data_IF_866206265467
#
_entry.id   IF_866206265467
#
_cell.length_a   1.000
_cell.length_b   1.000
_cell.length_c   1.000
_cell.angle_alpha   90.00
_cell.angle_beta   90.00
_cell.angle_gamma   90.00
#
_symmetry.space_group_name_H-M   'P 1'
#
loop_
_entity.id
_entity.type
_entity.pdbx_description
1 polymer ?
#
# COMPACT_ATOMS: atom_id res chain seq x y z
N UNK A 1 -18.46 7.84 14.43
CA UNK A 1 -17.29 8.21 13.71
C UNK A 1 -17.60 9.20 12.63
N UNK A 2 -18.30 8.99 11.32
CA UNK A 2 -18.85 9.85 10.46
C UNK A 2 -18.88 11.30 10.66
N UNK A 3 -19.49 11.59 11.33
CA UNK A 3 -19.82 13.29 11.56
C UNK A 3 -18.01 13.95 12.21
N UNK A 4 -17.78 13.14 12.92
CA UNK A 4 -16.30 13.16 13.06
C UNK A 4 -15.26 13.44 11.76
N UNK A 5 -15.25 12.41 10.98
CA UNK A 5 -14.93 12.92 9.28
C UNK A 5 -15.26 14.42 8.57
N UNK A 6 -16.76 13.83 8.82
CA UNK A 6 -16.92 15.64 7.95
C UNK A 6 -16.68 17.05 9.03
N UNK A 7 -16.10 16.85 9.80
CA UNK A 7 -15.86 18.32 10.71
C UNK A 7 -14.23 18.27 10.57
N UNK A 8 -13.49 16.99 10.29
CA UNK A 8 -12.19 17.07 10.13
C UNK A 8 -11.66 17.26 8.87
N UNK A 9 -12.33 16.59 7.52
CA UNK A 9 -13.10 16.55 6.77
C UNK A 9 -12.68 18.60 6.12
N UNK A 10 -13.90 19.34 6.63
CA UNK A 10 -13.87 20.86 6.40
C UNK A 10 -12.80 21.29 6.85
N UNK A 11 -12.25 21.13 8.33
CA UNK A 11 -11.11 21.68 9.02
C UNK A 11 -9.63 21.13 8.11
N UNK A 12 -9.59 19.85 7.66
CA UNK A 12 -8.20 19.96 6.56
C UNK A 12 -7.94 20.60 5.04
N UNK A 13 -9.43 20.37 4.53
CA UNK A 13 -9.84 21.14 3.39
C UNK A 13 -9.60 22.83 3.69
N UNK A 14 -10.41 23.15 4.45
CA UNK A 14 -9.89 24.80 4.46
C UNK A 14 -8.60 25.32 4.86
N UNK A 15 -7.52 24.45 5.28
CA UNK A 15 -6.25 24.62 5.46
C UNK A 15 -5.53 24.33 4.58
N UNK A 16 -5.57 23.46 3.80
CA UNK A 16 -4.95 23.39 2.55
C UNK A 16 -5.66 24.15 0.80
N UNK A 17 -6.85 25.21 1.05
CA UNK A 17 -7.92 25.85 0.41
C UNK A 17 -6.46 26.93 -0.34
N UNK A 18 -5.90 27.33 -0.43
CA UNK A 18 -5.16 28.36 -0.74
C UNK A 18 -3.32 27.35 -0.82
N UNK A 19 -3.12 26.45 -1.06
CA UNK A 19 -1.75 25.85 -1.47
C UNK A 19 -1.82 25.01 -2.44
N UNK A 20 -0.87 24.96 -3.08
CA UNK A 20 -0.76 23.98 -4.59
C UNK A 20 -1.95 22.87 -4.83
N UNK A 21 -1.82 22.67 -5.82
CA UNK A 21 -3.18 21.93 -6.36
C UNK A 21 -2.56 20.13 -6.09
N UNK A 22 -1.47 20.08 -5.82
CA UNK A 22 -1.03 18.77 -5.55
C UNK A 22 -1.43 18.58 -4.12
N UNK A 23 -1.18 19.68 -3.26
CA UNK A 23 -1.42 19.85 -1.74
C UNK A 23 -3.37 19.62 -1.79
N UNK A 24 -4.00 20.18 -2.75
CA UNK A 24 -5.18 20.09 -2.16
C UNK A 24 -5.82 18.47 -2.97
N UNK A 25 -5.35 18.15 -3.83
CA UNK A 25 -6.00 16.55 -4.72
C UNK A 25 -5.06 15.64 -3.64
N UNK A 26 -4.17 15.60 -3.15
CA UNK A 26 -3.43 15.02 -1.77
C UNK A 26 -4.57 14.61 -0.86
N UNK A 27 -4.80 16.05 -0.20
CA UNK A 27 -5.58 16.22 0.94
C UNK A 27 -7.26 15.83 0.54
N UNK A 28 -7.61 15.83 0.04
CA UNK A 28 -8.93 16.33 -1.03
C UNK A 28 -9.31 13.50 -1.25
N UNK A 29 -8.26 13.64 -1.43
CA UNK A 29 -8.47 11.69 -1.67
C UNK A 29 -8.48 11.10 0.01
N UNK A 30 -7.55 11.89 0.41
CA UNK A 30 -7.26 11.85 2.21
C UNK A 30 -8.93 11.72 2.56
N UNK A 31 -9.31 12.91 2.47
CA UNK A 31 -10.33 13.35 3.13
C UNK A 31 -12.09 11.97 2.83
N UNK A 32 -12.04 11.96 1.65
CA UNK A 32 -12.56 11.23 0.80
C UNK A 32 -12.28 9.91 1.27
N UNK A 33 -11.29 9.00 1.21
CA UNK A 33 -11.05 7.82 1.84
C UNK A 33 -11.73 8.26 3.39
N UNK A 34 -11.69 8.89 4.74
CA UNK A 34 -12.09 9.03 5.70
C UNK A 34 -13.45 8.94 5.31
N UNK A 35 -14.27 9.49 4.76
CA UNK A 35 -15.34 9.73 4.76
C UNK A 35 -16.21 8.65 4.16
N UNK A 36 -15.72 8.13 3.27
CA UNK A 36 -16.22 7.21 2.62
C UNK A 36 -16.49 5.82 3.36
N UNK A 37 -14.89 5.57 4.10
CA UNK A 37 -14.89 4.44 5.47
C UNK A 37 -15.60 4.73 6.38
N UNK A 38 -16.06 5.64 6.88
CA UNK A 38 -16.74 5.61 8.10
C UNK A 38 -17.91 6.13 7.66
N UNK A 39 -18.27 6.18 6.66
CA UNK A 39 -20.42 6.67 5.90
C UNK A 39 -20.20 5.10 5.12
N UNK A 40 -19.73 4.23 5.03
CA UNK A 40 -19.63 2.51 4.63
C UNK A 40 -20.31 1.93 5.75
N UNK A 41 -19.60 2.48 6.99
CA UNK A 41 -19.51 1.82 7.95
C UNK A 41 -21.09 1.84 8.67
N UNK A 42 -21.22 3.46 9.07
CA UNK A 42 -22.09 3.88 9.40
C UNK A 42 -23.59 3.18 8.84
N UNK A 43 -23.59 3.37 7.80
CA UNK A 43 -24.78 2.50 6.77
C UNK A 43 -24.72 1.28 7.10
N UNK A 44 -23.63 0.60 7.36
CA UNK A 44 -23.99 -0.78 7.14
C UNK A 44 -24.37 -1.67 8.37
N UNK A 45 -23.98 -0.98 9.11
CA UNK A 45 -24.50 -1.03 11.02
C UNK A 45 -25.78 -0.51 11.13
N UNK A 46 -26.23 0.30 10.18
CA UNK A 46 -27.45 1.16 10.64
C UNK A 46 -28.65 0.51 9.95
N UNK A 47 -27.64 -0.37 8.62
CA UNK A 47 -29.37 -1.05 7.89
C UNK A 47 -29.12 -2.68 7.77
N UNK A 48 -28.88 -2.30 9.03
CA UNK A 48 -29.10 -4.44 9.11
C UNK A 48 -30.49 -4.85 8.72
N UNK A 49 -31.84 -3.86 8.43
CA UNK A 49 -32.96 -4.97 8.30
C UNK A 49 -33.43 -5.02 7.37
N UNK A 50 -32.34 -4.48 6.03
CA UNK A 50 -32.46 -4.55 4.57
C UNK A 50 -31.74 -5.67 4.15
N UNK A 51 -32.08 -6.73 3.62
CA UNK A 51 -31.20 -7.84 3.46
C UNK A 51 -30.36 -7.42 2.20
N UNK A 52 -30.53 -7.28 1.18
CA UNK A 52 -30.32 -6.73 -0.24
C UNK A 52 -29.25 -5.53 0.16
N UNK A 53 -29.70 -4.50 0.79
CA UNK A 53 -28.94 -3.14 1.04
C UNK A 53 -27.81 -3.35 1.74
N UNK A 54 -28.00 -4.56 2.66
CA UNK A 54 -26.99 -4.98 3.55
C UNK A 54 -26.00 -5.46 3.10
N UNK A 55 -25.58 -6.20 1.82
CA UNK A 55 -24.70 -7.42 1.63
C UNK A 55 -24.14 -6.54 0.82
N UNK A 56 -24.70 -5.22 0.21
CA UNK A 56 -23.77 -3.94 -1.11
C UNK A 56 -22.95 -3.19 0.08
N UNK A 57 -23.63 -3.00 1.01
CA UNK A 57 -23.22 -1.62 2.28
C UNK A 57 -21.98 -2.73 2.87
N UNK A 58 -22.02 -3.91 3.56
CA UNK A 58 -21.25 -5.17 3.34
C UNK A 58 -19.84 -4.79 2.81
N UNK A 59 -19.97 -5.33 1.68
CA UNK A 59 -18.77 -4.89 0.10
C UNK A 59 -18.38 -3.39 0.41
N UNK A 60 -19.13 -2.72 0.68
CA UNK A 60 -18.55 -0.98 0.55
C UNK A 60 -17.77 -0.76 1.82
N UNK A 61 -18.33 -1.31 3.28
CA UNK A 61 -17.50 -1.18 4.33
C UNK A 61 -16.13 -1.94 4.36
N UNK A 62 -16.04 -3.18 3.77
CA UNK A 62 -15.10 -4.25 3.61
C UNK A 62 -14.25 -3.16 2.82
N UNK A 63 -14.25 -3.01 1.14
CA UNK A 63 -13.50 -2.42 0.14
C UNK A 63 -13.22 -0.84 0.47
N UNK A 64 -13.78 0.10 1.98
CA UNK A 64 -13.71 1.10 2.05
C UNK A 64 -12.43 0.96 3.05
N UNK A 65 -11.82 -0.32 3.82
CA UNK A 65 -10.62 -0.24 4.24
C UNK A 65 -9.53 -0.14 3.61
N UNK A 66 -9.39 -1.26 2.44
CA UNK A 66 -8.37 -0.57 0.74
C UNK A 66 -8.07 0.94 0.58
N UNK A 67 -9.28 1.19 0.27
CA UNK A 67 -9.70 2.57 -0.19
C UNK A 67 -8.76 3.83 0.46
N UNK A 68 -9.09 3.74 2.25
CA UNK A 68 -8.72 4.30 3.14
C UNK A 68 -7.19 4.06 3.78
N UNK A 69 -7.14 3.03 3.20
CA UNK A 69 -4.97 3.14 3.48
C UNK A 69 -4.81 4.14 2.38
N UNK A 70 -4.75 2.89 1.15
CA UNK A 70 -4.02 4.10 0.38
C UNK A 70 -4.53 5.44 -0.50
N UNK A 71 -5.43 6.26 0.21
CA UNK A 71 -6.07 7.36 0.58
C UNK A 71 -4.54 8.37 1.58
N UNK A 72 -4.33 7.55 2.81
CA UNK A 72 -3.82 8.06 3.70
C UNK A 72 -2.52 8.32 3.38
N UNK A 73 -2.19 7.47 2.09
CA UNK A 73 -0.64 8.10 1.91
C UNK A 73 -0.24 8.94 0.56
N UNK A 74 -1.40 8.93 -0.20
CA UNK A 74 -1.57 10.35 -0.98
C UNK A 74 -1.23 11.35 -0.45
N UNK A 75 -1.56 12.39 0.79
CA UNK A 75 -1.70 13.25 0.99
C UNK A 75 0.39 13.72 1.39
N UNK A 76 0.71 12.79 2.06
CA UNK A 76 2.06 12.85 1.94
C UNK A 76 3.18 12.61 0.84
N UNK A 77 3.19 11.70 0.05
CA UNK A 77 3.52 11.24 -1.12
C UNK A 77 3.46 12.37 -2.35
N UNK A 78 2.43 12.84 -2.60
CA UNK A 78 2.48 14.06 -3.28
C UNK A 78 2.93 15.46 -2.26
N UNK A 79 2.88 16.04 -1.50
CA UNK A 79 3.69 17.05 -0.17
C UNK A 79 5.16 17.31 -1.20
N UNK A 80 5.50 16.18 -1.09
CA UNK A 80 7.07 15.41 -1.11
C UNK A 80 7.29 14.47 -2.18
N UNK A 81 6.81 15.29 -3.29
CA UNK A 81 6.95 14.08 -4.34
C UNK A 81 8.33 14.17 -5.14
N UNK A 82 9.04 15.16 -4.67
CA UNK A 82 10.24 15.49 -5.52
C UNK A 82 11.24 14.04 -5.75
N UNK A 83 10.72 12.68 -5.20
CA UNK A 83 11.70 11.64 -5.99
C UNK A 83 10.19 10.66 -6.00
N UNK A 84 11.01 9.99 -7.33
CA UNK A 84 10.69 8.85 -8.08
C UNK A 84 9.82 7.69 -7.20
N UNK A 85 10.45 7.19 -6.54
CA UNK A 85 9.99 6.19 -5.02
C UNK A 85 9.09 6.65 -4.14
N UNK A 86 8.35 7.44 -4.07
CA UNK A 86 7.30 7.93 -3.69
C UNK A 86 6.00 8.02 -4.35
N UNK A 87 6.29 8.15 -5.67
CA UNK A 87 4.74 8.23 -6.78
C UNK A 87 5.27 6.84 -7.65
N UNK A 88 5.90 6.12 -7.10
CA UNK A 88 6.16 3.96 -7.53
C UNK A 88 5.15 3.85 -6.22
N UNK A 89 5.67 4.57 -4.90
CA UNK A 89 4.70 3.54 -3.34
C UNK A 89 3.34 4.35 -3.52
N UNK A 90 3.01 5.47 -4.03
CA UNK A 90 1.35 5.60 -4.40
C UNK A 90 1.09 5.04 -5.39
N UNK A 91 1.34 4.29 -6.55
CA UNK A 91 1.08 3.65 -7.35
C UNK A 91 0.65 2.38 -7.14
N UNK A 92 1.36 1.67 -6.18
CA UNK A 92 1.42 0.28 -5.78
C UNK A 92 0.33 0.28 -4.75
N UNK A 93 0.16 1.51 -3.77
CA UNK A 93 -0.80 1.39 -2.91
C UNK A 93 -2.29 1.01 -3.44
N UNK A 94 -2.60 2.49 -4.60
CA UNK A 94 -3.37 2.20 -5.39
C UNK A 94 -3.85 1.28 -6.47
N UNK A 95 -2.71 0.74 -6.95
CA UNK A 95 -2.78 -0.60 -7.24
C UNK A 95 -3.10 -2.02 -6.60
N UNK A 96 -2.92 -2.12 -5.24
CA UNK A 96 -3.44 -2.72 -4.13
C UNK A 96 -4.36 -2.61 -3.81
N UNK A 97 -4.85 -1.37 -3.38
CA UNK A 97 -5.93 -1.27 -3.17
C UNK A 97 -7.45 -1.59 -4.49
N UNK A 98 -6.54 -1.70 -5.85
CA UNK A 98 -7.94 -1.60 -7.24
C UNK A 98 -7.75 -3.79 -6.84
N UNK A 99 -6.98 -4.39 -6.39
CA UNK A 99 -6.77 -5.60 -6.55
C UNK A 99 -7.35 -6.26 -5.56
N UNK A 100 -6.97 -5.70 -4.35
CA UNK A 100 -8.07 -6.23 -2.97
C UNK A 100 -8.96 -5.97 -3.13
N UNK A 101 -9.60 -4.56 -3.58
CA UNK A 101 -11.07 -4.08 -3.80
C UNK A 101 -11.72 -5.42 -5.21
N UNK A 102 -11.24 -5.81 -6.03
CA UNK A 102 -11.63 -6.60 -7.05
C UNK A 102 -11.53 -7.77 -5.55
N UNK A 103 -10.54 -8.35 -5.31
CA UNK A 103 -10.22 -9.68 -4.77
C UNK A 103 -11.68 -9.75 -3.99
N UNK A 104 -12.34 -8.99 -3.44
CA UNK A 104 -13.34 -9.01 -2.40
C UNK A 104 -14.51 -9.18 -2.72
N UNK A 105 -14.86 -8.34 -4.25
CA UNK A 105 -16.19 -8.35 -4.99
C UNK A 105 -16.34 -9.58 -5.27
N UNK A 106 -14.74 -10.15 -6.08
CA UNK A 106 -14.83 -11.69 -6.79
C UNK A 106 -15.02 -12.87 -5.31
N UNK A 107 -15.00 -12.48 -3.58
CA UNK A 107 -15.15 -13.02 -2.81
C UNK A 107 -15.91 -12.87 -2.86
N UNK A 108 -16.83 -12.33 -2.93
CA UNK A 108 -18.46 -12.17 -1.94
C UNK A 108 -19.38 -12.78 -2.98
N UNK A 109 -19.10 -12.59 -4.75
CA UNK A 109 -19.77 -13.50 -5.67
C UNK A 109 -19.89 -14.57 -5.60
N UNK A 110 -18.47 -15.25 -5.35
CA UNK A 110 -18.05 -16.76 -5.43
C UNK A 110 -18.69 -17.85 -4.15
N UNK A 111 -18.99 -16.87 -3.33
CA UNK A 111 -19.38 -17.58 -2.05
C UNK A 111 -18.19 -18.10 -1.40
N UNK A 112 -17.00 -17.77 -1.34
CA UNK A 112 -16.10 -18.36 -0.84
C UNK A 112 -15.12 -17.38 0.10
N UNK A 113 -16.09 -16.11 0.21
CA UNK A 113 -15.57 -14.87 1.35
C UNK A 113 -15.60 -14.18 2.81
N UNK A 114 -16.50 -15.83 3.26
CA UNK A 114 -16.77 -16.54 4.40
C UNK A 114 -15.34 -17.50 5.11
N UNK A 115 -14.69 -17.63 4.13
CA UNK A 115 -13.67 -18.53 4.65
C UNK A 115 -12.52 -17.83 5.22
N UNK A 116 -11.71 -18.65 6.43
CA UNK A 116 -10.85 -18.20 7.52
C UNK A 116 -9.36 -17.81 6.97
N UNK A 117 -9.47 -18.75 5.73
CA UNK A 117 -8.24 -18.25 4.86
C UNK A 117 -8.28 -16.73 4.03
N UNK A 118 -9.28 -16.92 3.53
CA UNK A 118 -9.70 -15.46 3.04
C UNK A 118 -9.35 -14.36 3.89
N UNK A 119 -10.23 -14.14 5.05
CA UNK A 119 -9.96 -13.27 6.11
C UNK A 119 -8.52 -12.64 6.57
N UNK A 120 -8.23 -14.15 6.48
CA UNK A 120 -7.04 -13.75 7.22
C UNK A 120 -5.79 -13.17 6.18
N UNK A 121 -6.29 -13.67 4.86
CA UNK A 121 -5.62 -12.84 3.25
C UNK A 121 -5.55 -11.24 3.30
N UNK A 122 -7.10 -11.14 3.28
CA UNK A 122 -7.22 -9.79 3.41
C UNK A 122 -6.31 -8.97 4.72
N UNK A 123 -6.42 -9.68 5.64
CA UNK A 123 -5.79 -9.01 6.76
C UNK A 123 -4.70 -8.78 6.98
N UNK A 124 -3.68 -9.65 6.33
CA UNK A 124 -2.18 -9.26 6.00
C UNK A 124 -2.38 -8.52 4.93
N UNK A 125 -2.68 -8.61 3.92
CA UNK A 125 -3.27 -7.29 2.63
C UNK A 125 -3.04 -6.44 3.13
N UNK A 126 -3.88 -5.63 4.08
CA UNK A 126 -3.88 -4.26 4.32
C UNK A 126 -3.03 -3.80 5.75
N UNK A 127 -2.35 -5.18 6.37
CA UNK A 127 -1.21 -4.81 7.00
C UNK A 127 -0.09 -4.42 6.09
N UNK A 128 0.02 -5.18 5.24
CA UNK A 128 0.81 -5.08 4.22
C UNK A 128 1.14 -3.35 3.98
N UNK A 129 -0.05 -3.26 3.07
CA UNK A 129 0.01 -2.19 2.80
C UNK A 129 -0.14 -0.40 3.83
N UNK A 130 -0.31 -0.84 4.74
CA UNK A 130 -0.55 0.12 5.84
C UNK A 130 0.95 -0.04 6.53
N UNK A 131 1.90 -1.34 6.49
CA UNK A 131 3.19 -0.78 6.58
C UNK A 131 3.96 -0.46 5.41
N UNK A 132 3.77 -0.29 4.18
CA UNK A 132 4.42 -0.44 3.10
C UNK A 132 5.25 1.35 3.35
N UNK A 133 4.69 1.98 3.79
CA UNK A 133 5.65 3.36 3.86
C UNK A 133 7.05 3.24 4.60
N UNK A 134 7.62 1.96 5.15
CA UNK A 134 9.33 1.68 5.65
C UNK A 134 9.91 1.76 4.25
N UNK A 135 9.32 1.09 3.49
CA UNK A 135 10.66 1.08 2.21
C UNK A 135 11.03 2.10 1.60
N UNK A 136 10.49 3.28 2.12
CA UNK A 136 10.58 4.55 1.68
C UNK A 136 11.17 5.38 3.23
N UNK A 137 11.32 4.32 3.77
CA UNK A 137 11.54 5.60 5.72
C UNK A 137 12.74 5.89 5.62
N UNK A 138 13.81 6.05 5.07
CA UNK A 138 15.31 6.64 4.80
C UNK A 138 14.66 8.33 4.18
N UNK A 139 14.10 8.16 3.29
CA UNK A 139 14.04 9.30 2.59
C UNK A 139 13.04 10.25 3.45
N UNK A 140 12.19 9.63 3.92
CA UNK A 140 10.50 9.94 4.24
C UNK A 140 10.83 10.69 5.72
N UNK A 141 11.47 9.83 6.52
CA UNK A 141 11.77 10.32 8.01
C UNK A 141 12.34 11.80 7.89
N UNK A 142 13.08 12.02 7.04
CA UNK A 142 14.10 13.34 7.19
C UNK A 142 12.93 14.71 6.76
N UNK A 143 11.91 13.98 5.84
CA UNK A 143 11.12 15.20 5.10
C UNK A 143 10.13 15.18 5.90
N UNK A 144 9.70 14.64 6.60
CA UNK A 144 8.45 14.75 7.52
C UNK A 144 8.60 15.55 8.56
N UNK A 145 8.09 16.88 9.19
CA UNK A 145 8.36 16.86 10.49
C UNK A 145 7.70 15.88 11.71
N UNK A 146 8.69 15.89 12.62
CA UNK A 146 9.01 15.18 13.40
C UNK A 146 7.06 14.37 14.05
N UNK A 147 6.76 15.39 14.88
CA UNK A 147 5.53 15.30 14.87
C UNK A 147 4.43 14.65 14.08
N UNK A 148 4.27 14.11 12.86
CA UNK A 148 3.80 14.44 11.71
C UNK A 148 4.19 12.71 11.48
N UNK A 149 5.36 12.53 12.13
CA UNK A 149 6.02 10.88 11.72
C UNK A 149 5.88 9.85 12.88
N UNK A 150 5.42 10.70 14.07
CA UNK A 150 5.35 10.04 15.42
C UNK A 150 3.46 10.03 15.30
N UNK A 151 2.80 10.78 15.01
CA UNK A 151 1.70 10.46 14.61
C UNK A 151 1.43 9.40 13.85
N UNK A 152 1.55 9.09 12.71
CA UNK A 152 1.85 8.08 11.92
C UNK A 152 2.33 6.81 12.07
N UNK A 153 3.37 6.75 12.84
CA UNK A 153 4.07 5.43 13.55
C UNK A 153 2.73 5.09 14.86
N UNK A 154 2.60 5.90 15.39
CA UNK A 154 1.38 5.56 16.84
C UNK A 154 0.01 5.43 15.81
N UNK A 155 -0.21 5.62 14.51
CA UNK A 155 -1.43 5.41 14.00
C UNK A 155 -1.37 3.81 13.47
N UNK A 156 -0.51 3.34 12.76
CA UNK A 156 -0.14 2.34 12.08
C UNK A 156 0.40 1.18 13.50
N UNK A 157 0.36 1.35 14.39
CA UNK A 157 0.67 0.84 16.15
C UNK A 157 -0.74 0.26 16.03
N UNK A 158 -1.72 1.49 16.31
CA UNK A 158 -3.04 1.45 16.84
C UNK A 158 -4.18 0.66 16.03
N UNK A 159 -3.37 0.78 14.30
CA UNK A 159 -4.50 -0.32 13.13
C UNK A 159 -3.81 -1.67 14.07
N UNK A 160 -2.80 -2.15 13.86
CA UNK A 160 -2.06 -3.04 14.08
C UNK A 160 -2.46 -3.62 15.67
N UNK A 161 -3.06 -3.18 16.39
CA UNK A 161 -3.25 -3.43 17.59
C UNK A 161 -4.39 -4.04 17.85
N UNK A 162 -5.25 -3.05 17.23
CA UNK A 162 -6.62 -3.53 16.49
C UNK A 162 -7.12 -5.24 16.38
N UNK A 163 -6.45 -5.50 15.38
CA UNK A 163 -6.07 -6.90 14.66
C UNK A 163 -6.73 -7.76 15.69
N UNK A 164 -6.10 -8.53 16.62
CA UNK A 164 -6.91 -9.01 17.63
C UNK A 164 -8.25 -9.37 17.87
N UNK A 165 -8.79 -7.76 18.11
CA UNK A 165 -10.09 -7.81 18.18
C UNK A 165 -11.08 -8.27 17.51
N UNK A 166 -10.73 -7.66 16.14
CA UNK A 166 -11.41 -7.72 14.76
C UNK A 166 -11.26 -9.94 14.49
N UNK A 167 -10.33 -10.22 15.07
CA UNK A 167 -10.50 -11.58 14.71
C UNK A 167 -11.10 -12.22 16.01
N UNK A 168 -11.54 -11.33 17.22
CA UNK A 168 -12.17 -12.32 18.37
C UNK A 168 -13.49 -11.65 18.68
N UNK A 169 -13.81 -10.79 17.31
CA UNK A 169 -15.92 -9.77 17.09
C UNK A 169 -16.28 -11.02 17.34
N UNK A 170 -16.32 -12.27 16.39
CA UNK A 170 -16.94 -13.85 16.45
C UNK A 170 -17.55 -14.14 17.57
N UNK A 171 -16.13 -13.32 19.14
CA UNK A 171 -16.34 -14.73 19.89
C UNK A 171 -17.56 -13.78 21.00
N UNK A 172 -17.32 -12.11 21.13
CA UNK A 172 -18.12 -11.54 21.99
C UNK A 172 -18.47 -10.05 20.86
N UNK A 173 -19.36 -9.37 20.74
CA UNK A 173 -20.26 -8.28 19.99
C UNK A 173 -19.04 -6.89 20.44
N UNK A 174 -18.63 -6.70 22.20
CA UNK A 174 -17.78 -5.68 22.52
C UNK A 174 -16.57 -5.77 21.57
N UNK A 175 -15.93 -7.10 20.84
CA UNK A 175 -14.83 -6.58 20.47
C UNK A 175 -14.75 -6.23 19.31
N UNK A 176 -15.75 -6.56 18.45
CA UNK A 176 -16.63 -5.33 17.21
C UNK A 176 -16.26 -3.93 17.71
N UNK A 177 -16.80 -3.66 18.55
CA UNK A 177 -17.00 -1.90 19.32
C UNK A 177 -15.50 -1.42 19.19
N UNK A 178 -14.78 -2.71 20.09
CA UNK A 178 -13.16 -2.37 20.53
C UNK A 178 -12.60 -1.89 19.38
N UNK A 179 -12.73 -3.10 18.21
CA UNK A 179 -11.77 -2.79 17.31
C UNK A 179 -12.26 -1.49 16.48
N UNK A 180 -13.50 -0.86 16.34
CA UNK A 180 -14.03 0.22 15.89
C UNK A 180 -13.06 1.61 16.30
N UNK A 181 -13.28 1.14 17.44
CA UNK A 181 -12.30 2.41 18.68
C UNK A 181 -10.81 2.28 17.83
N UNK A 182 -9.98 1.40 18.31
CA UNK A 182 -8.55 1.15 17.32
C UNK A 182 -8.66 2.15 16.02
N UNK A 183 -9.37 1.21 15.20
CA UNK A 183 -9.98 2.18 13.95
C UNK A 183 -10.00 3.56 13.88
N UNK A 184 -10.59 4.19 14.73
CA UNK A 184 -11.25 5.44 14.88
C UNK A 184 -10.16 6.12 15.30
N UNK A 185 -9.21 5.55 16.53
CA UNK A 185 -7.81 6.50 17.04
C UNK A 185 -7.05 6.46 16.07
N UNK A 186 -6.69 5.02 15.40
CA UNK A 186 -5.69 5.31 14.46
C UNK A 186 -6.12 6.52 13.39
N UNK A 187 -7.05 6.57 12.63
CA UNK A 187 -7.25 7.49 11.97
C UNK A 187 -7.68 9.02 12.37
N UNK A 188 -7.95 9.24 13.52
CA UNK A 188 -7.19 10.62 14.10
C UNK A 188 -6.12 10.93 14.08
N UNK A 189 -5.02 9.92 14.61
CA UNK A 189 -3.37 10.22 14.69
C UNK A 189 -3.15 10.13 13.07
N UNK A 190 -3.94 9.52 11.99
CA UNK A 190 -3.36 9.76 10.38
C UNK A 190 -4.10 10.94 9.93
N UNK A 191 -5.02 11.63 10.64
CA UNK A 191 -5.49 12.90 10.55
C UNK A 191 -4.77 14.01 10.78
N UNK A 192 -4.31 13.60 12.45
CA UNK A 192 -3.49 15.37 12.83
C UNK A 192 -1.77 14.74 11.60
N UNK A 193 -1.51 13.75 11.49
CA UNK A 193 -0.30 13.69 10.40
C UNK A 193 -0.06 14.79 9.29
N UNK A 194 -1.26 14.49 8.86
CA UNK A 194 -1.75 15.29 7.35
C UNK A 194 -1.62 16.48 7.89
N UNK A 195 -2.28 16.70 8.65
CA UNK A 195 -2.46 18.27 9.24
C UNK A 195 -0.93 19.15 9.11
N UNK A 196 -0.33 18.06 10.26
CA UNK A 196 1.21 18.86 10.27
C UNK A 196 1.81 18.56 9.35
N UNK A 197 2.02 18.07 8.08
CA UNK A 197 2.66 17.95 7.25
C UNK A 197 2.08 18.65 5.72
N UNK A 198 0.83 18.99 6.24
CA UNK A 198 -0.27 20.08 5.09
C UNK A 198 0.66 21.46 5.96
N UNK A 199 0.72 21.63 7.25
CA UNK A 199 1.13 23.00 7.62
C UNK A 199 2.88 23.24 7.58
N UNK A 200 3.86 22.22 7.31
CA UNK A 200 5.08 21.68 6.80
C UNK A 200 5.21 22.62 5.49
N UNK A 201 4.74 21.44 4.83
CA UNK A 201 5.28 21.89 3.10
C UNK A 201 4.48 23.24 2.50
N UNK A 202 3.35 23.56 3.11
CA UNK A 202 2.85 25.26 3.02
C UNK A 202 3.98 25.94 3.23
N UNK A 203 4.39 26.06 4.38
CA UNK A 203 5.61 26.82 4.97
C UNK A 203 7.26 26.27 4.10
N UNK A 204 7.30 25.55 4.19
CA UNK A 204 8.81 25.25 3.10
C UNK A 204 8.80 24.21 1.71
N UNK A 205 7.67 23.90 1.50
CA UNK A 205 7.87 23.07 0.31
C UNK A 205 6.82 23.70 -0.59
N UNK A 206 6.84 24.81 -1.02
CA UNK A 206 6.47 25.56 -1.91
C UNK A 206 6.94 26.11 -3.30
N UNK A 207 7.22 24.54 -3.34
CA UNK A 207 8.04 24.21 -4.86
C UNK A 207 6.71 24.23 -6.23
N UNK A 208 7.57 24.80 -7.24
CA UNK A 208 6.09 24.93 -8.10
C UNK A 208 5.26 23.78 -8.49
N UNK A 209 3.97 24.08 -9.49
CA UNK A 209 2.93 23.26 -9.35
C UNK A 209 3.90 21.95 -10.16
N UNK A 210 3.67 20.62 -8.90
CA UNK A 210 3.72 19.62 -9.68
C UNK A 210 2.24 19.29 -11.08
N UNK A 211 2.56 19.32 -11.75
CA UNK A 211 1.74 18.92 -12.97
C UNK A 211 2.25 17.72 -13.59
N UNK A 212 1.24 16.32 -12.85
CA UNK A 212 2.06 15.21 -13.94
C UNK A 212 1.47 15.54 -15.08
N UNK A 213 2.22 16.12 -16.38
CA UNK A 213 1.76 15.94 -17.55
C UNK A 213 2.44 14.91 -18.46
N UNK A 214 2.16 14.98 -20.05
CA UNK A 214 2.07 13.72 -20.56
C UNK A 214 4.05 13.80 -21.07
N UNK A 215 4.45 14.69 -20.52
CA UNK A 215 5.81 14.75 -20.63
C UNK A 215 6.52 13.98 -19.39
N UNK A 216 6.26 14.52 -18.26
CA UNK A 216 6.25 13.51 -17.05
C UNK A 216 6.01 12.23 -17.03
N UNK A 217 5.42 11.44 -17.35
CA UNK A 217 4.92 9.92 -17.72
C UNK A 217 5.63 10.28 -18.81
N UNK A 218 6.09 10.36 -19.71
CA UNK A 218 7.14 9.79 -21.12
C UNK A 218 8.25 9.85 -20.63
N UNK A 219 8.81 10.36 -19.27
CA UNK A 219 10.13 10.85 -18.95
C UNK A 219 10.18 9.29 -17.76
N UNK A 220 9.18 9.28 -16.85
CA UNK A 220 9.10 8.43 -16.69
C UNK A 220 8.86 6.64 -17.16
N UNK A 221 8.01 6.61 -18.36
CA UNK A 221 8.55 5.72 -19.47
C UNK A 221 9.86 5.34 -19.57
N UNK A 222 10.61 6.47 -19.85
CA UNK A 222 11.71 6.45 -20.27
C UNK A 222 12.67 5.50 -19.27
N UNK A 223 12.95 6.42 -18.19
CA UNK A 223 13.68 6.02 -17.18
C UNK A 223 13.84 4.83 -16.65
N UNK A 224 12.62 4.31 -16.84
CA UNK A 224 11.70 2.48 -16.42
C UNK A 224 12.72 2.07 -17.80
N UNK A 225 12.66 2.27 -19.09
CA UNK A 225 12.74 1.48 -20.53
C UNK A 225 14.54 1.92 -20.09
N UNK A 226 15.43 2.38 -19.72
CA UNK A 226 16.61 2.37 -19.22
C UNK A 226 17.49 1.66 -18.64
N UNK A 227 16.43 1.79 -17.16
CA UNK A 227 17.15 0.57 -16.03
C UNK A 227 16.95 -1.03 -16.78
N UNK A 228 15.46 -1.40 -17.54
CA UNK A 228 15.65 -2.20 -18.51
C UNK A 228 16.54 -2.90 -19.25
N UNK A 229 17.46 -1.74 -19.84
CA UNK A 229 18.19 -2.39 -20.86
C UNK A 229 19.53 -2.15 -20.41
N UNK A 230 20.23 -1.44 -19.00
CA UNK A 230 21.19 -1.85 -18.55
C UNK A 230 20.84 -3.66 -17.83
N UNK A 231 19.84 -4.08 -17.17
CA UNK A 231 19.66 -5.21 -16.86
C UNK A 231 19.44 -6.03 -18.42
N UNK A 232 19.69 -5.68 -19.41
CA UNK A 232 19.19 -6.58 -19.95
C UNK A 232 20.75 -6.57 -21.05
N UNK A 233 22.08 -5.65 -20.59
CA UNK A 233 23.08 -6.01 -21.10
C UNK A 233 24.16 -6.69 -19.95
N UNK A 234 23.60 -6.59 -18.91
CA UNK A 234 24.13 -7.05 -17.73
C UNK A 234 24.01 -9.01 -17.76
N UNK A 235 22.48 -9.01 -18.30
CA UNK A 235 22.40 -10.73 -17.87
C UNK A 235 22.42 -11.67 -19.46
N UNK A 236 23.31 -10.52 -20.31
CA UNK A 236 22.74 -11.54 -22.08
C UNK A 236 21.90 -12.90 -22.39
N UNK A 237 21.06 -12.39 -21.67
CA UNK A 237 19.92 -13.54 -21.77
C UNK A 237 18.77 -12.92 -22.41
N UNK A 238 18.36 -13.35 -23.85
CA UNK A 238 17.63 -12.36 -24.41
C UNK A 238 16.11 -12.93 -24.08
N UNK A 239 16.05 -14.40 -23.34
CA UNK A 239 15.13 -14.75 -23.37
C UNK A 239 14.31 -14.33 -21.98
N UNK A 240 15.09 -14.21 -21.16
CA UNK A 240 14.84 -13.22 -19.48
C UNK A 240 14.41 -12.08 -19.75
N UNK A 241 15.05 -11.28 -21.32
CA UNK A 241 15.04 -9.90 -21.02
C UNK A 241 13.16 -9.59 -22.04
N UNK A 242 12.86 -10.36 -23.07
CA UNK A 242 11.86 -10.44 -23.17
C UNK A 242 10.50 -10.79 -22.26
N UNK A 243 11.01 -11.66 -21.51
CA UNK A 243 10.17 -11.94 -20.14
C UNK A 243 9.82 -10.74 -19.12
N UNK A 244 11.24 -10.10 -18.96
CA UNK A 244 11.09 -9.02 -17.99
C UNK A 244 10.57 -8.15 -18.60
N UNK A 245 10.36 -7.46 -20.20
CA UNK A 245 9.82 -6.69 -20.65
C UNK A 245 8.45 -6.66 -20.83
N UNK A 246 7.98 -7.79 -21.30
CA UNK A 246 6.86 -8.04 -21.58
C UNK A 246 6.03 -7.62 -19.36
N UNK A 247 6.38 -8.31 -19.07
CA UNK A 247 6.12 -8.36 -17.40
C UNK A 247 6.03 -6.70 -17.37
N UNK A 248 6.81 -5.80 -17.42
CA UNK A 248 6.93 -4.27 -16.67
C UNK A 248 6.08 -3.37 -17.74
N UNK A 249 5.97 -3.90 -19.49
CA UNK A 249 4.98 -3.27 -19.87
C UNK A 249 3.44 -3.51 -19.97
N UNK A 250 3.34 -4.93 -19.13
CA UNK A 250 2.07 -5.14 -19.15
C UNK A 250 1.89 -5.17 -17.35
N UNK A 251 2.38 -5.06 -16.89
CA UNK A 251 1.95 -4.16 -15.23
C UNK A 251 2.83 -3.37 -14.57
N UNK A 252 3.33 -2.16 -14.81
CA UNK A 252 3.24 -0.69 -14.66
C UNK A 252 4.44 -1.28 -13.40
N UNK A 253 5.10 -2.21 -12.72
CA UNK A 253 5.52 -1.99 -11.30
C UNK A 253 7.00 -1.59 -11.41
N UNK A 254 7.69 -0.37 -9.93
CA UNK A 254 8.95 -0.57 -9.17
C UNK A 254 8.89 -1.69 -9.35
N UNK A 255 10.70 -2.86 -9.96
CA UNK A 255 11.08 -3.54 -8.66
C UNK A 255 12.11 -2.91 -7.64
N UNK A 256 11.92 -3.34 -6.71
CA UNK A 256 12.82 -2.92 -5.65
C UNK A 256 14.28 -3.01 -5.39
N UNK A 257 14.58 -1.72 -4.93
CA UNK A 257 16.00 -1.33 -4.93
C UNK A 257 17.12 -1.78 -4.04
N UNK A 258 16.68 -3.57 -4.19
CA UNK A 258 17.75 -4.63 -3.40
C UNK A 258 17.48 -5.54 -4.10
N UNK A 259 18.15 -5.82 -4.97
CA UNK A 259 18.66 -7.31 -5.53
C UNK A 259 17.98 -8.13 -6.75
N UNK A 260 17.49 -7.53 -7.65
CA UNK A 260 17.22 -8.33 -9.00
C UNK A 260 18.71 -8.94 -9.46
N UNK A 261 19.85 -8.15 -8.88
CA UNK A 261 21.44 -8.86 -8.70
C UNK A 261 21.11 -10.30 -7.74
N UNK A 262 20.43 -10.68 -6.58
CA UNK A 262 20.71 -11.40 -5.36
C UNK A 262 19.57 -12.40 -6.21
N UNK A 263 18.68 -12.19 -6.29
CA UNK A 263 18.15 -13.27 -7.04
C UNK A 263 18.17 -14.07 -8.24
N UNK A 264 18.81 -13.24 -9.41
CA UNK A 264 19.84 -13.38 -10.33
C UNK A 264 21.06 -14.38 -9.66
N UNK A 265 21.42 -13.87 -9.00
CA UNK A 265 22.68 -15.01 -8.27
C UNK A 265 22.28 -15.99 -7.76
N UNK A 266 21.01 -16.05 -6.95
CA UNK A 266 20.37 -16.83 -6.05
C UNK A 266 20.15 -18.14 -7.08
N UNK A 267 19.39 -17.81 -7.95
CA UNK A 267 19.17 -18.14 -9.21
C UNK A 267 20.17 -19.41 -9.45
N UNK A 268 20.90 -18.78 -10.13
CA UNK A 268 22.22 -19.23 -11.19
C UNK A 268 23.38 -19.98 -10.32
N UNK A 269 22.70 -19.65 -8.67
CA UNK A 269 23.82 -20.59 -7.57
C UNK A 269 22.79 -21.97 -7.90
N UNK A 270 21.08 -21.78 -8.12
CA UNK A 270 20.62 -23.14 -7.50
C UNK A 270 20.55 -23.90 -8.86
N UNK A 271 21.13 -23.51 -9.96
CA UNK A 271 21.06 -23.93 -11.26
C UNK A 271 22.34 -24.67 -11.55
N UNK A 272 23.42 -24.12 -11.34
CA UNK A 272 24.79 -24.69 -11.17
C UNK A 272 24.93 -25.63 -10.08
N UNK A 273 24.48 -25.81 -9.12
CA UNK A 273 24.53 -26.75 -8.18
C UNK A 273 23.87 -28.27 -8.80
N UNK A 274 23.24 -28.64 -9.39
CA UNK A 274 22.19 -29.50 -9.82
C UNK A 274 23.02 -29.94 -11.26
N UNK A 275 24.14 -29.07 -11.89
CA UNK A 275 24.70 -29.62 -13.07
C UNK A 275 26.01 -30.42 -12.40
N UNK A 276 26.57 -31.22 -11.49
CA UNK A 276 27.80 -31.83 -10.88
C UNK A 276 27.97 -32.50 -10.62
N UNK A 277 28.12 -33.53 -11.56
CA UNK A 277 28.72 -34.92 -11.64
C UNK A 277 28.25 -36.23 -11.58
N UNK A 278 27.65 -36.79 -12.19
CA UNK A 278 27.34 -38.31 -12.50
C UNK A 278 28.01 -38.79 -13.71
N UNK A 279 29.12 -38.62 -14.19
CA UNK A 279 30.29 -39.71 -14.73
C UNK A 279 31.20 -39.76 -14.76
N UNK A 280 31.73 -40.86 -13.53
CA UNK A 280 33.34 -40.61 -13.04
C UNK A 280 33.87 -42.24 -12.47
N UNK A 281 33.76 -43.14 -13.03
CA UNK A 281 34.28 -44.39 -12.54
C UNK A 281 35.63 -44.27 -11.72
N UNK A 282 35.64 -44.83 -10.63
CA UNK A 282 36.84 -44.59 -9.76
C UNK A 282 36.66 -45.91 -8.68
N UNK A 283 37.22 -47.01 -8.31
CA UNK A 283 37.75 -48.09 -8.06
C UNK A 283 37.23 -47.96 -5.86
N UNK A 284 36.93 -48.32 -5.40
CA UNK A 284 36.81 -48.32 -4.02
C UNK A 284 38.09 -49.84 -3.93
N UNK A 285 39.40 -49.02 -2.66
CA UNK A 285 40.12 -49.88 -2.05
C UNK A 285 39.54 -50.40 -0.91
N UNK A 286 39.63 -51.45 -0.49
CA UNK A 286 38.97 -51.64 0.68
C UNK A 286 40.25 -51.68 1.73
N UNK A 287 39.91 -51.43 3.21
CA UNK A 287 41.10 -51.61 3.99
C UNK A 287 39.62 -51.72 5.66
N UNK A 288 40.48 -52.79 6.16
CA UNK A 288 40.02 -53.09 7.08
C UNK A 288 40.19 -52.07 8.60
N UNK A 289 38.99 -52.19 9.40
CA UNK A 289 38.86 -52.18 10.78
C UNK A 289 37.77 -51.68 11.61
#
# INVERSE_FOLDING_TARGET
MFLLSILGTAVLLSKVASSPAHHIWGTGIFCFGLLFCFASSTLYHSLFLYPVTHRVLQILDHTAIYVLIAASYTPFLLFYSDQASHLDLLAAEWILCFVGTVAHLCSQYADWGNSRIYIIGELVLYLSMGWALLTVWDTFSTLLPANAVWFLLAGGVLYTAGVPFFLLADYRPIYHIIWHLFVAGAAILHWFAVKEAANDAFLHHSQGPFTPNIEWFNERLHHLTDELSKLHNETQDQGLYQTLLSHALLHGDSLPNRSLLDVVRGWQAATSGLGGNSSGNSTLPVTDL
#
